data_IF_316304887906
#
_entry.id   IF_316304887906
#
_cell.length_a   1.000
_cell.length_b   1.000
_cell.length_c   1.000
_cell.angle_alpha   90.00
_cell.angle_beta   90.00
_cell.angle_gamma   90.00
#
_symmetry.space_group_name_H-M   'P 1'
#
loop_
_entity.id
_entity.type
_entity.pdbx_description
1 polymer ?
#
# COMPACT_ATOMS: atom_id res chain seq x y z
N UNK A 1 29.77 -20.43 71.86
CA UNK A 1 29.70 -20.92 70.51
C UNK A 1 28.07 -20.09 70.03
N UNK A 2 28.12 -18.73 69.85
CA UNK A 2 27.24 -18.40 68.83
C UNK A 2 27.42 -18.66 67.39
N UNK A 3 25.98 -19.53 66.55
CA UNK A 3 25.97 -19.59 64.84
C UNK A 3 25.69 -18.47 64.19
N UNK A 4 26.78 -18.12 63.58
CA UNK A 4 26.79 -16.69 62.48
C UNK A 4 25.87 -16.90 61.40
N UNK A 5 24.18 -16.88 61.67
CA UNK A 5 23.61 -17.04 60.27
C UNK A 5 23.92 -15.50 58.92
N UNK A 6 24.33 -16.24 57.75
CA UNK A 6 24.55 -15.41 56.88
C UNK A 6 23.39 -15.53 55.79
N UNK A 7 23.31 -14.03 55.91
CA UNK A 7 21.89 -13.18 55.01
C UNK A 7 23.06 -12.48 53.81
N UNK A 8 22.89 -13.58 52.24
CA UNK A 8 22.93 -12.75 51.20
C UNK A 8 22.48 -13.77 50.28
N UNK A 9 21.61 -13.81 48.91
CA UNK A 9 21.92 -12.25 48.12
C UNK A 9 20.34 -11.91 48.00
N UNK A 10 19.25 -11.00 48.31
CA UNK A 10 18.23 -10.81 47.86
C UNK A 10 18.19 -9.62 46.71
N UNK A 11 19.78 -8.89 46.59
CA UNK A 11 20.09 -7.47 46.03
C UNK A 11 20.47 -7.92 44.06
N UNK A 12 20.79 -8.82 44.07
CA UNK A 12 21.49 -8.90 42.66
C UNK A 12 20.56 -9.24 41.57
N UNK A 13 19.24 -9.68 41.63
CA UNK A 13 18.49 -10.39 40.95
C UNK A 13 17.22 -8.71 40.62
N UNK A 14 17.66 -8.15 41.29
CA UNK A 14 16.46 -6.53 40.93
C UNK A 14 17.11 -5.62 39.88
N UNK A 15 18.11 -5.57 39.58
CA UNK A 15 18.95 -4.74 38.82
C UNK A 15 19.03 -5.37 37.31
N UNK A 16 18.95 -6.73 37.58
CA UNK A 16 18.85 -7.32 35.63
C UNK A 16 17.49 -6.84 35.23
N UNK A 17 16.29 -7.02 35.75
CA UNK A 17 15.19 -6.68 35.03
C UNK A 17 15.21 -5.10 34.60
N UNK A 18 15.64 -4.70 35.47
CA UNK A 18 15.41 -2.63 34.66
C UNK A 18 16.46 -2.78 33.38
N UNK A 19 17.88 -3.41 33.19
CA UNK A 19 18.29 -3.14 31.97
C UNK A 19 17.80 -3.61 30.75
N UNK A 20 16.76 -5.34 30.98
CA UNK A 20 16.45 -5.93 29.80
C UNK A 20 14.94 -4.83 29.74
N UNK A 21 14.41 -3.83 30.42
CA UNK A 21 13.34 -3.46 30.30
C UNK A 21 13.64 -2.34 29.66
N UNK A 22 14.95 -1.36 29.86
CA UNK A 22 15.42 0.23 29.29
C UNK A 22 15.87 -0.64 27.66
N UNK A 23 16.60 -1.89 27.24
CA UNK A 23 16.94 -1.84 26.45
C UNK A 23 15.94 -2.22 25.16
N UNK A 24 14.47 -2.95 25.86
CA UNK A 24 13.45 -3.31 25.43
C UNK A 24 12.84 -1.98 24.48
N UNK A 25 12.55 -1.29 25.43
CA UNK A 25 12.07 0.27 25.01
C UNK A 25 12.78 1.14 24.34
N UNK A 26 14.27 0.91 24.16
CA UNK A 26 15.26 1.64 23.16
C UNK A 26 15.31 0.46 21.79
N UNK A 27 15.04 -0.06 21.86
CA UNK A 27 14.67 -0.65 20.47
C UNK A 27 13.50 -1.01 20.13
N UNK A 28 12.57 -0.75 20.67
CA UNK A 28 11.19 -0.11 19.67
C UNK A 28 10.96 1.03 19.30
N UNK A 29 11.96 1.95 20.19
CA UNK A 29 11.45 3.71 19.72
C UNK A 29 12.60 3.35 17.92
N UNK A 30 13.23 2.20 17.83
CA UNK A 30 14.38 2.47 16.99
C UNK A 30 13.53 1.22 15.71
N UNK A 31 12.55 0.66 16.16
CA UNK A 31 12.39 -0.22 15.15
C UNK A 31 11.06 0.46 14.09
N UNK A 32 11.49 0.55 12.86
CA UNK A 32 10.71 1.14 12.18
C UNK A 32 9.68 0.19 10.96
N UNK A 33 10.24 -1.24 11.39
CA UNK A 33 9.86 -2.14 10.45
C UNK A 33 8.35 -2.46 9.49
N UNK A 34 7.49 -1.99 10.83
CA UNK A 34 5.76 -2.11 10.68
C UNK A 34 5.33 -0.90 10.07
N UNK A 35 5.83 0.33 10.38
CA UNK A 35 5.60 1.99 9.42
C UNK A 35 6.18 1.30 8.15
N UNK A 36 7.31 1.02 7.39
CA UNK A 36 8.07 0.77 6.40
C UNK A 36 7.14 -0.29 5.33
N UNK A 37 6.80 -1.87 6.15
CA UNK A 37 5.60 -2.51 5.33
C UNK A 37 4.48 -1.44 5.08
N UNK A 38 3.90 -1.36 6.28
CA UNK A 38 2.60 -0.70 5.57
C UNK A 38 2.30 0.80 4.89
N UNK A 39 3.73 1.48 4.89
CA UNK A 39 4.02 2.25 3.47
C UNK A 39 4.41 1.78 2.39
N UNK A 40 5.13 0.19 2.37
CA UNK A 40 5.07 0.01 1.13
C UNK A 40 3.82 -0.99 0.88
N UNK A 41 2.85 -1.23 1.16
CA UNK A 41 1.38 -1.91 1.03
C UNK A 41 0.84 -0.07 0.37
N UNK A 42 0.75 0.17 0.97
CA UNK A 42 -0.08 1.54 0.66
C UNK A 42 0.24 2.26 -1.02
N UNK A 43 1.84 2.26 -1.06
CA UNK A 43 2.62 2.80 -2.43
C UNK A 43 1.97 1.17 -3.57
N UNK A 44 2.13 0.17 -3.12
CA UNK A 44 1.61 -0.86 -3.83
C UNK A 44 0.34 -0.86 -4.31
N UNK A 45 -0.53 -0.47 -3.50
CA UNK A 45 -1.76 -0.67 -3.41
C UNK A 45 -2.12 0.58 -4.35
N UNK A 46 -1.72 1.75 -4.51
CA UNK A 46 -1.96 2.66 -4.88
C UNK A 46 -1.25 2.48 -6.66
N UNK A 47 -0.21 2.54 -6.87
CA UNK A 47 0.78 2.02 -8.14
C UNK A 47 -0.86 0.65 -8.67
N UNK A 48 -1.40 -0.30 -8.38
CA UNK A 48 -1.31 -1.35 -9.34
C UNK A 48 -3.12 -0.95 -9.49
N UNK A 49 -3.70 -0.22 -8.63
CA UNK A 49 -4.93 0.70 -9.04
C UNK A 49 -4.84 1.06 -10.48
N UNK A 50 -4.02 2.37 -10.42
CA UNK A 50 -3.64 3.25 -11.24
C UNK A 50 -3.23 2.61 -12.62
N UNK A 51 -2.24 1.42 -12.82
CA UNK A 51 -1.81 0.16 -13.63
C UNK A 51 -3.13 -0.14 -14.49
N UNK A 52 -3.92 -0.67 -13.64
CA UNK A 52 -5.22 -1.08 -14.21
C UNK A 52 -6.41 -0.42 -14.41
N UNK A 53 -6.20 0.74 -13.88
CA UNK A 53 -7.56 1.82 -14.52
C UNK A 53 -6.81 2.37 -15.84
N UNK A 54 -5.54 2.61 -16.01
CA UNK A 54 -4.70 3.35 -17.08
C UNK A 54 -4.82 2.40 -17.95
N UNK A 55 -4.86 0.76 -17.87
CA UNK A 55 -4.88 -0.16 -18.51
C UNK A 55 -6.56 -0.42 -19.64
N UNK A 56 -7.27 -0.37 -18.52
CA UNK A 56 -8.50 -0.32 -18.62
C UNK A 56 -9.22 0.74 -19.80
N UNK A 57 -8.45 2.03 -19.47
CA UNK A 57 -8.91 3.56 -20.30
C UNK A 57 -8.35 3.22 -22.24
N UNK A 58 -7.32 2.26 -22.69
CA UNK A 58 -6.21 1.70 -23.28
C UNK A 58 -7.65 0.83 -24.13
N UNK A 59 -8.29 0.02 -23.26
CA UNK A 59 -9.18 -0.69 -24.28
C UNK A 59 -10.86 -0.32 -24.36
N UNK A 60 -11.13 0.51 -23.38
CA UNK A 60 -12.74 0.79 -23.76
C UNK A 60 -13.02 1.93 -24.84
N UNK A 61 -11.46 2.69 -25.14
CA UNK A 61 -11.69 3.68 -26.09
C UNK A 61 -11.89 3.54 -27.76
N UNK A 62 -11.45 2.22 -27.99
CA UNK A 62 -11.72 1.85 -29.15
C UNK A 62 -11.20 2.43 -30.54
N UNK A 63 -10.00 3.56 -30.28
CA UNK A 63 -9.22 4.34 -30.76
C UNK A 63 -7.98 4.77 -30.55
N UNK A 64 -6.90 4.51 -31.16
CA UNK A 64 -5.67 4.64 -30.90
C UNK A 64 -5.51 6.31 -31.18
N UNK A 65 -6.47 6.87 -30.00
CA UNK A 65 -5.93 8.20 -30.06
C UNK A 65 -4.35 8.63 -29.41
N UNK A 66 -4.15 9.66 -30.14
CA UNK A 66 -2.29 10.08 -28.93
C UNK A 66 -2.54 9.99 -27.32
N UNK A 67 -3.96 10.08 -27.06
CA UNK A 67 -4.05 10.02 -25.37
C UNK A 67 -3.75 8.87 -25.34
N UNK A 68 -4.16 7.34 -25.91
CA UNK A 68 -4.28 6.07 -25.41
C UNK A 68 -2.63 5.65 -25.79
N UNK A 69 -1.87 6.32 -26.70
CA UNK A 69 -0.44 6.11 -26.66
C UNK A 69 0.46 6.73 -25.49
N UNK A 70 0.13 7.30 -25.10
CA UNK A 70 0.60 8.39 -24.04
C UNK A 70 0.24 7.63 -22.70
N UNK A 71 -0.85 6.90 -22.79
CA UNK A 71 -1.24 6.24 -21.46
C UNK A 71 -0.40 4.55 -21.55
N UNK A 72 -0.14 4.34 -22.78
CA UNK A 72 0.41 3.05 -23.12
C UNK A 72 1.62 3.17 -23.01
N UNK A 73 2.63 4.41 -22.98
CA UNK A 73 3.80 4.93 -22.71
C UNK A 73 3.75 5.07 -20.95
N UNK A 74 3.18 5.38 -20.40
CA UNK A 74 2.84 5.15 -19.09
C UNK A 74 3.05 3.66 -18.13
N UNK A 75 2.48 2.98 -18.71
CA UNK A 75 2.52 1.71 -18.50
C UNK A 75 3.53 1.02 -18.11
N UNK A 76 4.31 0.77 -19.36
CA UNK A 76 6.18 0.55 -19.79
C UNK A 76 5.68 0.14 -21.29
N UNK A 77 6.64 0.25 -21.93
CA UNK A 77 7.18 -0.31 -23.31
C UNK A 77 6.66 -1.73 -23.31
N UNK A 78 7.05 -2.91 -22.52
CA UNK A 78 7.43 -3.96 -22.12
C UNK A 78 5.79 -4.35 -22.11
N UNK A 79 4.73 -3.80 -21.27
CA UNK A 79 3.64 -4.57 -21.09
C UNK A 79 2.79 -4.86 -22.10
N UNK A 80 2.03 -5.70 -22.00
CA UNK A 80 0.74 -6.52 -23.06
C UNK A 80 -0.01 -6.22 -22.27
N UNK A 81 -1.21 -5.62 -22.99
CA UNK A 81 -2.41 -5.05 -22.47
C UNK A 81 -3.44 -6.06 -23.16
N UNK A 82 -4.21 -6.81 -22.32
CA UNK A 82 -5.52 -7.84 -23.39
C UNK A 82 -7.02 -7.17 -22.69
N UNK A 83 -7.64 -7.02 -23.24
CA UNK A 83 -9.16 -6.96 -22.77
C UNK A 83 -10.15 -8.12 -23.46
N UNK A 84 -10.90 -8.90 -22.47
CA UNK A 84 -11.71 -10.10 -22.74
C UNK A 84 -13.10 -9.43 -22.53
N UNK A 85 -13.87 -8.76 -23.36
CA UNK A 85 -14.91 -8.19 -23.12
C UNK A 85 -16.16 -9.20 -23.62
N UNK A 86 -16.06 -10.59 -23.87
CA UNK A 86 -16.74 -11.05 -24.59
C UNK A 86 -17.21 -12.27 -23.10
N UNK A 87 -16.55 -12.76 -22.03
CA UNK A 87 -16.41 -13.10 -21.13
C UNK A 87 -17.23 -12.82 -19.76
N UNK A 88 -17.99 -13.34 -19.01
CA UNK A 88 -18.86 -12.87 -17.89
C UNK A 88 -18.36 -13.47 -16.64
N UNK A 89 -17.60 -12.94 -15.83
CA UNK A 89 -16.95 -11.72 -15.89
C UNK A 89 -16.02 -11.26 -17.12
N UNK A 90 -16.17 -10.22 -17.28
CA UNK A 90 -15.08 -9.24 -18.03
C UNK A 90 -13.29 -9.76 -17.67
N UNK A 91 -12.60 -9.66 -18.31
CA UNK A 91 -11.04 -10.07 -18.44
C UNK A 91 -10.40 -8.77 -18.66
N UNK A 92 -9.75 -7.96 -17.93
CA UNK A 92 -8.59 -7.47 -18.22
C UNK A 92 -7.03 -8.17 -17.68
N UNK A 93 -6.36 -8.30 -18.53
CA UNK A 93 -5.10 -8.65 -18.22
C UNK A 93 -3.99 -7.75 -18.70
N UNK A 94 -2.91 -7.30 -17.53
CA UNK A 94 -2.28 -6.73 -18.04
C UNK A 94 -0.63 -7.59 -17.34
N UNK A 95 -0.03 -8.17 -18.25
CA UNK A 95 1.30 -9.08 -18.43
C UNK A 95 2.62 -8.26 -19.08
N UNK A 96 3.51 -8.42 -17.77
CA UNK A 96 4.83 -7.57 -18.01
C UNK A 96 6.28 -8.64 -18.14
N UNK A 97 5.58 -10.07 -18.93
CA UNK A 97 6.49 -11.07 -18.68
C UNK A 97 7.29 -11.70 -17.92
N UNK A 98 8.17 -12.64 -18.36
CA UNK A 98 8.86 -13.42 -16.82
C UNK A 98 10.34 -12.27 -16.84
N UNK A 99 10.73 -11.60 -17.12
CA UNK A 99 11.99 -10.24 -16.73
C UNK A 99 11.38 -9.19 -16.26
N UNK A 100 12.18 -8.74 -15.64
CA UNK A 100 11.69 -7.34 -15.45
C UNK A 100 12.20 -6.59 -16.73
N UNK A 101 10.59 -5.65 -16.49
CA UNK A 101 10.18 -4.67 -17.38
C UNK A 101 10.36 -3.37 -16.08
N UNK A 102 11.03 -2.20 -17.05
CA UNK A 102 11.02 -1.06 -16.02
C UNK A 102 10.24 -0.17 -16.56
N UNK A 103 8.94 0.71 -15.71
CA UNK A 103 7.81 1.09 -15.86
C UNK A 103 9.03 2.79 -16.18
N UNK A 104 7.86 3.79 -16.52
CA UNK A 104 7.96 5.34 -16.47
C UNK A 104 8.39 5.57 -15.35
N UNK A 105 8.01 5.18 -14.30
CA UNK A 105 8.33 5.49 -13.16
C UNK A 105 9.63 4.70 -12.13
N UNK A 106 10.24 3.96 -13.10
CA UNK A 106 11.77 3.41 -12.59
C UNK A 106 11.34 2.17 -12.00
N UNK A 107 10.12 1.54 -11.73
CA UNK A 107 10.15 0.56 -10.69
C UNK A 107 10.34 -0.45 -12.09
N UNK A 108 10.46 -1.32 -11.71
CA UNK A 108 10.68 -3.04 -12.07
C UNK A 108 9.09 -3.74 -11.89
N UNK A 109 9.17 -4.40 -13.25
CA UNK A 109 7.51 -5.30 -13.34
C UNK A 109 7.75 -6.77 -13.59
N UNK A 110 7.26 -7.71 -12.89
CA UNK A 110 7.27 -9.08 -14.15
C UNK A 110 5.92 -9.83 -13.49
N UNK A 111 5.21 -10.46 -14.37
CA UNK A 111 4.17 -11.26 -14.11
C UNK A 111 3.04 -10.86 -14.40
N UNK A 112 2.13 -10.92 -13.84
CA UNK A 112 0.43 -10.49 -14.51
C UNK A 112 -0.33 -9.90 -13.62
N UNK A 113 -0.80 -8.82 -13.53
CA UNK A 113 -2.00 -8.54 -13.40
C UNK A 113 -3.74 -8.97 -13.93
N UNK A 114 -4.52 -9.32 -13.08
CA UNK A 114 -5.21 -10.06 -14.14
C UNK A 114 -6.62 -9.63 -13.25
N UNK A 115 -7.85 -8.62 -14.02
CA UNK A 115 -8.55 -7.78 -13.21
C UNK A 115 -9.95 -8.41 -13.76
N UNK A 116 -10.79 -9.65 -12.89
CA UNK A 116 -11.90 -9.72 -13.72
C UNK A 116 -13.19 -8.73 -13.14
N UNK A 117 -13.90 -8.04 -14.18
CA UNK A 117 -14.85 -7.22 -13.58
C UNK A 117 -16.23 -7.22 -14.07
N UNK A 118 -17.44 -6.74 -13.50
CA UNK A 118 -18.96 -6.63 -13.74
C UNK A 118 -19.08 -5.42 -14.57
N UNK A 119 -20.03 -5.48 -15.83
CA UNK A 119 -20.58 -4.55 -16.73
C UNK A 119 -19.48 -3.44 -17.18
N UNK A 120 -19.20 -2.61 -17.10
CA UNK A 120 -18.13 -1.64 -17.98
C UNK A 120 -16.87 -1.24 -16.60
N UNK A 121 -16.22 -1.07 -17.21
CA UNK A 121 -14.83 -0.91 -16.03
C UNK A 121 -14.98 0.29 -15.38
N UNK A 122 -15.54 0.76 -15.53
CA UNK A 122 -15.88 2.14 -15.19
C UNK A 122 -16.81 2.82 -14.82
N UNK A 123 -18.10 1.89 -14.60
CA UNK A 123 -19.44 1.95 -14.70
C UNK A 123 -19.79 2.11 -13.23
N UNK A 124 -20.72 2.69 -12.57
CA UNK A 124 -21.18 3.03 -11.31
C UNK A 124 -21.38 1.64 -10.99
N UNK A 125 -21.67 0.93 -9.63
CA UNK A 125 -21.64 -0.25 -9.49
C UNK A 125 -20.79 -1.20 -9.73
N UNK A 126 -19.89 -0.89 -10.51
CA UNK A 126 -19.25 -2.25 -11.38
C UNK A 126 -18.27 -2.61 -9.86
N UNK A 127 -17.99 -4.19 -9.92
CA UNK A 127 -17.57 -4.85 -9.02
C UNK A 127 -15.72 -5.45 -9.71
N UNK A 128 -14.81 -5.07 -9.41
CA UNK A 128 -13.72 -5.54 -10.11
C UNK A 128 -12.58 -6.32 -9.02
N UNK A 129 -12.23 -7.71 -9.02
CA UNK A 129 -11.44 -8.53 -8.58
C UNK A 129 -10.46 -8.78 -9.56
N UNK A 130 -8.84 -7.91 -8.57
CA UNK A 130 -7.64 -7.95 -9.30
C UNK A 130 -7.05 -9.19 -8.72
N UNK A 131 -6.20 -9.73 -9.11
CA UNK A 131 -5.49 -11.27 -8.74
C UNK A 131 -3.85 -11.14 -9.48
N UNK A 132 -3.07 -11.70 -9.12
CA UNK A 132 -1.82 -11.76 -9.16
C UNK A 132 -0.87 -12.86 -10.00
N UNK A 133 -0.70 -13.10 -11.13
CA UNK A 133 -0.10 -14.49 -11.19
C UNK A 133 1.54 -14.19 -11.55
N UNK A 134 2.38 -14.59 -10.38
CA UNK A 134 3.76 -14.42 -10.91
C UNK A 134 3.88 -12.75 -10.54
N UNK A 135 3.36 -12.36 -9.72
CA UNK A 135 3.71 -10.43 -10.29
C UNK A 135 4.66 -10.04 -9.18
N UNK A 136 5.96 -9.36 -9.70
CA UNK A 136 6.64 -8.74 -8.71
C UNK A 136 7.29 -7.03 -8.74
N UNK A 137 7.35 -6.20 -8.19
CA UNK A 137 7.42 -4.97 -7.88
C UNK A 137 8.97 -5.06 -7.33
N UNK A 138 9.57 -4.46 -8.46
CA UNK A 138 11.22 -4.29 -7.42
C UNK A 138 11.58 -6.29 -6.54
N UNK A 139 11.76 -6.89 -7.43
CA UNK A 139 12.02 -8.03 -7.09
C UNK A 139 11.24 -8.77 -5.51
N UNK A 140 10.16 -8.37 -5.30
CA UNK A 140 8.97 -8.76 -4.31
C UNK A 140 8.07 -9.19 -4.50
N UNK A 141 8.00 -10.21 -4.68
CA UNK A 141 6.80 -11.18 -4.72
C UNK A 141 5.36 -10.79 -4.78
N UNK A 142 4.45 -10.37 -5.33
CA UNK A 142 2.96 -9.99 -4.53
C UNK A 142 1.60 -10.94 -4.56
N UNK A 143 1.27 -11.40 -3.78
CA UNK A 143 -0.13 -12.27 -3.45
C UNK A 143 -1.02 -11.44 -2.56
N UNK A 144 -2.20 -12.24 -3.37
CA UNK A 144 -3.61 -12.49 -2.60
C UNK A 144 -4.53 -11.15 -3.61
N UNK A 145 -6.42 -10.82 -3.50
CA UNK A 145 -6.68 -10.60 -4.41
C UNK A 145 -7.62 -9.03 -3.26
N UNK A 146 -7.77 -7.88 -4.28
CA UNK A 146 -8.36 -6.86 -3.94
C UNK A 146 -9.68 -6.66 -4.49
N UNK A 147 -10.66 -6.44 -3.96
CA UNK A 147 -11.87 -6.38 -4.52
C UNK A 147 -12.74 -5.10 -4.85
N UNK A 148 -12.77 -4.30 -5.91
CA UNK A 148 -12.87 -2.73 -5.65
C UNK A 148 -14.25 -2.51 -6.22
N UNK A 149 -15.18 -1.98 -5.61
CA UNK A 149 -16.74 -1.23 -5.76
C UNK A 149 -16.69 -0.56 -5.98
N UNK A 150 -17.42 0.37 -7.50
CA UNK A 150 -17.24 1.65 -7.98
C UNK A 150 -18.77 2.08 -7.07
N UNK A 151 -18.87 2.56 -6.28
CA UNK A 151 -19.73 2.88 -5.07
C UNK A 151 -21.31 3.91 -6.31
N UNK A 152 -20.30 4.84 -6.70
CA UNK A 152 -20.77 6.26 -7.58
C UNK A 152 -20.43 7.31 -6.68
N UNK A 153 -21.53 8.13 -6.73
CA UNK A 153 -21.50 9.74 -6.32
C UNK A 153 -21.52 9.60 -4.34
N UNK A 154 -20.64 10.68 -3.87
CA UNK A 154 -20.93 10.28 -2.16
C UNK A 154 -22.33 11.93 -1.99
N UNK A 155 -22.14 12.24 -0.85
CA UNK A 155 -23.37 13.19 -0.38
C UNK A 155 -22.65 14.38 -1.30
N UNK A 156 -21.39 14.66 -1.36
CA UNK A 156 -21.18 15.78 -2.09
C UNK A 156 -20.47 15.41 -3.43
N UNK A 157 -21.07 14.58 -4.11
CA UNK A 157 -21.35 14.64 -5.76
C UNK A 157 -19.84 14.50 -6.30
N UNK A 158 -19.03 13.41 -5.37
CA UNK A 158 -17.42 12.76 -5.59
C UNK A 158 -17.63 11.44 -5.93
N UNK A 159 -17.37 10.82 -6.96
CA UNK A 159 -17.09 9.92 -7.25
C UNK A 159 -16.39 9.11 -5.93
N UNK A 160 -16.57 7.67 -5.61
CA UNK A 160 -16.21 6.96 -4.69
C UNK A 160 -15.70 5.57 -4.51
N UNK A 161 -14.94 4.51 -4.01
CA UNK A 161 -14.85 3.49 -4.37
C UNK A 161 -14.62 2.82 -3.26
N UNK A 162 -14.99 1.53 -2.66
CA UNK A 162 -14.65 0.83 -1.47
C UNK A 162 -13.51 0.07 -2.31
N UNK A 163 -12.46 -0.26 -1.59
CA UNK A 163 -11.13 -0.95 -2.06
C UNK A 163 -11.64 -2.51 -0.77
N UNK A 164 -11.26 -3.94 -1.02
CA UNK A 164 -10.87 -4.38 0.14
C UNK A 164 -10.07 -5.34 -0.41
N UNK A 165 -8.78 -5.23 0.22
CA UNK A 165 -7.43 -6.28 0.13
C UNK A 165 -7.83 -7.38 0.89
N UNK A 166 -7.64 -8.61 0.40
CA UNK A 166 -7.81 -10.08 1.00
C UNK A 166 -6.59 -10.91 1.04
N UNK A 167 -6.09 -11.25 1.95
CA UNK A 167 -4.53 -12.09 2.15
C UNK A 167 -3.44 -11.52 1.28
N UNK A 168 -3.47 -10.21 1.21
CA UNK A 168 -2.47 -9.56 0.33
C UNK A 168 -0.90 -10.06 1.35
N UNK A 169 0.00 -10.54 0.53
CA UNK A 169 1.31 -10.99 0.67
C UNK A 169 2.28 -10.39 0.15
N UNK A 170 3.31 -9.60 0.58
CA UNK A 170 5.11 -9.34 -0.55
C UNK A 170 5.67 -10.28 0.49
N UNK A 171 6.26 -11.04 -0.19
CA UNK A 171 7.80 -11.88 -0.21
C UNK A 171 8.44 -10.78 -0.40
N UNK A 172 9.79 -10.51 0.24
CA UNK A 172 10.32 -9.45 -0.05
C UNK A 172 11.71 -10.31 -0.47
N UNK A 173 12.84 -9.75 -1.71
CA UNK A 173 13.70 -10.35 -2.10
C UNK A 173 14.61 -10.94 -1.32
N UNK A 174 14.48 -10.74 -0.21
CA UNK A 174 15.19 -11.14 1.16
C UNK A 174 14.71 -12.10 2.39
N UNK A 175 13.60 -13.14 1.28
CA UNK A 175 12.79 -13.78 1.76
C UNK A 175 12.08 -13.55 2.85
N UNK A 176 11.99 -12.38 3.57
CA UNK A 176 10.82 -11.86 4.46
C UNK A 176 9.43 -11.12 3.85
N UNK A 177 8.37 -11.91 4.75
CA UNK A 177 7.35 -11.77 4.44
C UNK A 177 6.15 -10.73 5.47
N UNK A 178 5.26 -10.17 4.15
CA UNK A 178 4.85 -9.20 5.23
C UNK A 178 3.10 -9.10 4.79
N UNK A 179 2.38 -9.43 5.35
CA UNK A 179 0.99 -9.83 5.23
C UNK A 179 -0.29 -8.87 5.54
N UNK A 180 -1.20 -8.90 4.65
CA UNK A 180 -2.24 -7.80 5.49
C UNK A 180 -3.30 -7.83 5.23
N UNK A 181 -4.54 -7.23 5.15
CA UNK A 181 -5.59 -7.17 4.85
C UNK A 181 -6.29 -5.92 5.16
N UNK A 182 -6.90 -5.04 4.16
CA UNK A 182 -7.52 -3.66 4.50
C UNK A 182 -8.82 -3.75 3.92
N UNK A 183 -9.47 -2.52 4.29
CA UNK A 183 -10.59 -1.97 3.98
C UNK A 183 -10.36 -0.20 3.92
N UNK A 184 -10.46 0.13 2.43
CA UNK A 184 -10.18 1.82 2.02
C UNK A 184 -11.40 1.93 1.58
N UNK A 185 -11.66 3.17 1.43
CA UNK A 185 -13.13 4.27 0.42
C UNK A 185 -11.31 5.09 0.29
N UNK A 186 -11.71 5.09 -1.56
CA UNK A 186 -11.10 6.10 -2.04
C UNK A 186 -11.75 7.25 -2.96
N UNK A 187 -11.85 8.28 -2.71
CA UNK A 187 -12.99 9.82 -3.21
C UNK A 187 -11.78 10.13 -3.66
N UNK A 188 -12.53 10.44 -5.37
CA UNK A 188 -12.12 11.46 -6.21
C UNK A 188 -12.15 12.94 -5.75
N UNK A 189 -11.17 13.72 -5.45
CA UNK A 189 -11.30 15.30 -5.34
C UNK A 189 -11.22 15.97 -6.45
N UNK A 190 -10.85 16.02 -7.25
CA UNK A 190 -10.47 16.15 -8.70
C UNK A 190 -10.34 15.33 -9.97
N UNK A 191 -10.69 15.79 -11.06
CA UNK A 191 -10.03 15.17 -12.41
C UNK A 191 -11.16 13.95 -13.05
N UNK A 192 -12.76 14.43 -12.25
CA UNK A 192 -13.88 13.60 -12.65
C UNK A 192 -14.19 14.23 -14.22
N UNK A 193 -14.05 15.53 -14.68
CA UNK A 193 -14.61 16.30 -15.52
C UNK A 193 -13.70 16.07 -16.79
N UNK A 194 -12.53 15.65 -16.56
CA UNK A 194 -11.52 15.65 -17.55
C UNK A 194 -10.89 14.24 -18.19
N UNK A 195 -10.24 14.43 -19.52
CA UNK A 195 -9.81 13.00 -19.52
C UNK A 195 -8.24 12.68 -19.60
N UNK A 196 -7.70 13.87 -18.88
CA UNK A 196 -6.28 13.76 -18.34
C UNK A 196 -6.49 12.71 -17.05
N UNK A 197 -5.56 11.77 -16.78
CA UNK A 197 -5.25 11.02 -15.50
C UNK A 197 -3.96 11.76 -14.85
N UNK A 198 -3.17 12.39 -15.23
CA UNK A 198 -2.62 13.59 -14.33
C UNK A 198 -2.92 13.95 -13.79
N UNK A 199 -4.08 14.28 -13.39
CA UNK A 199 -4.92 15.65 -12.90
C UNK A 199 -5.51 15.08 -11.89
N UNK A 200 -6.03 13.49 -11.91
CA UNK A 200 -6.78 13.36 -11.09
C UNK A 200 -5.95 13.14 -9.48
N UNK A 201 -7.38 13.68 -8.55
CA UNK A 201 -6.85 13.57 -7.15
C UNK A 201 -7.59 13.04 -6.33
N UNK A 202 -6.82 12.24 -5.56
CA UNK A 202 -7.71 11.20 -4.61
C UNK A 202 -7.50 11.35 -3.09
N UNK A 203 -8.53 11.40 -2.34
CA UNK A 203 -8.30 11.04 -0.49
C UNK A 203 -8.72 9.58 -0.19
N UNK A 204 -7.91 9.01 0.26
CA UNK A 204 -7.93 7.95 1.31
C UNK A 204 -8.19 7.43 2.57
N UNK A 205 -9.11 6.98 2.63
CA UNK A 205 -8.86 6.57 4.50
C UNK A 205 -9.75 5.07 4.48
N UNK A 206 -9.86 4.77 5.81
CA UNK A 206 -9.85 3.20 6.30
C UNK A 206 -8.91 2.76 7.09
N UNK A 207 -8.87 1.48 7.09
CA UNK A 207 -7.89 0.56 8.31
C UNK A 207 -7.33 -0.71 7.92
N UNK A 208 -6.31 -1.06 8.20
CA UNK A 208 -5.53 -2.10 7.90
C UNK A 208 -5.14 -3.34 9.18
N UNK A 209 -5.68 -4.66 9.03
CA UNK A 209 -4.33 -5.26 9.62
C UNK A 209 -3.17 -6.32 9.47
N UNK A 210 -2.47 -6.80 9.88
CA UNK A 210 -1.52 -7.63 9.01
C UNK A 210 -0.76 -8.32 9.89
N UNK A 211 0.59 -8.82 9.62
CA UNK A 211 1.75 -9.05 9.74
C UNK A 211 2.78 -8.79 9.31
N UNK A 212 3.78 -7.67 10.15
CA UNK A 212 5.15 -6.94 9.44
C UNK A 212 5.84 -8.33 9.38
N UNK A 213 7.06 -8.07 8.22
CA UNK A 213 7.94 -8.92 8.28
C UNK A 213 9.47 -9.03 9.39
N UNK A 214 8.79 -8.62 10.62
CA UNK A 214 9.54 -9.43 11.71
C UNK A 214 8.65 -10.27 12.75
N UNK A 215 7.25 -10.62 12.06
CA UNK A 215 6.54 -11.43 12.26
C UNK A 215 5.57 -11.32 13.62
N UNK A 216 5.08 -9.86 13.61
CA UNK A 216 4.66 -8.72 14.53
C UNK A 216 3.03 -8.86 14.01
N UNK A 217 2.22 -9.25 14.55
CA UNK A 217 0.87 -8.83 14.48
C UNK A 217 0.87 -7.08 14.93
N UNK A 218 -0.32 -6.55 13.46
CA UNK A 218 -0.51 -4.84 13.92
C UNK A 218 -1.65 -4.78 13.69
N UNK A 219 -2.50 -3.66 13.83
CA UNK A 219 -3.63 -2.67 13.15
C UNK A 219 -2.53 -1.41 12.84
N UNK A 220 -3.80 -1.01 11.54
CA UNK A 220 -2.91 0.46 11.21
C UNK A 220 -4.37 1.23 10.65
N UNK A 221 -4.45 2.53 11.38
CA UNK A 221 -5.79 3.77 10.81
C UNK A 221 -5.58 4.61 10.45
N UNK A 222 -6.04 5.17 9.51
CA UNK A 222 -5.59 6.23 8.64
C UNK A 222 -6.33 7.67 9.39
N UNK A 223 -5.71 8.39 10.36
CA UNK A 223 -6.00 9.07 11.16
C UNK A 223 -6.33 10.31 10.61
N UNK A 224 -5.62 10.98 9.43
CA UNK A 224 -6.16 11.94 8.76
C UNK A 224 -5.85 11.50 7.25
N UNK A 225 -6.70 11.80 6.16
CA UNK A 225 -6.64 11.36 4.92
C UNK A 225 -5.39 11.50 3.93
N UNK A 226 -5.32 10.44 3.50
CA UNK A 226 -4.52 10.27 2.46
C UNK A 226 -4.01 10.94 1.80
N UNK A 227 -3.60 12.41 0.99
CA UNK A 227 -3.52 12.49 -0.26
C UNK A 227 -3.22 11.92 -1.53
N UNK A 228 -3.79 11.75 -2.76
CA UNK A 228 -2.70 11.56 -3.42
C UNK A 228 -3.07 12.15 -5.15
N UNK A 229 -2.54 12.84 -5.64
CA UNK A 229 -2.18 13.33 -6.79
C UNK A 229 -1.54 12.65 -7.71
N UNK A 230 -2.26 12.20 -9.23
CA UNK A 230 -1.87 11.37 -9.79
C UNK A 230 -0.36 12.01 -10.72
N UNK A 231 -0.14 13.41 -10.51
CA UNK A 231 1.24 13.62 -10.65
C UNK A 231 2.11 13.56 -10.05
N UNK A 232 2.04 13.39 -8.49
CA UNK A 232 2.78 12.92 -7.81
C UNK A 232 2.90 11.40 -7.40
N UNK A 233 4.76 10.96 -7.13
CA UNK A 233 5.12 9.56 -7.14
C UNK A 233 4.28 8.94 -5.91
N UNK A 234 4.36 9.95 -5.10
CA UNK A 234 4.31 9.26 -3.62
C UNK A 234 2.65 10.03 -3.35
N UNK A 235 2.46 9.42 -1.82
CA UNK A 235 1.33 10.45 -1.04
C UNK A 235 1.97 11.29 -0.31
N UNK A 236 1.51 12.30 -0.46
CA UNK A 236 2.18 13.80 -0.07
C UNK A 236 1.07 14.70 0.91
N UNK A 237 0.24 13.79 1.62
CA UNK A 237 -0.11 14.18 2.72
C UNK A 237 -0.72 12.90 3.89
N UNK A 238 -1.22 13.14 4.97
CA UNK A 238 -2.06 12.47 5.48
C UNK A 238 -1.41 12.07 6.39
N UNK A 239 -2.08 11.02 7.63
CA UNK A 239 -1.39 10.20 8.47
C UNK A 239 -1.73 8.97 8.86
N UNK A 240 -1.06 8.12 9.35
CA UNK A 240 -1.53 6.44 9.57
C UNK A 240 -0.95 6.54 11.31
N UNK A 241 -2.21 6.28 12.05
CA UNK A 241 -1.83 5.49 12.97
C UNK A 241 -1.08 4.19 13.03
N UNK A 242 -0.35 3.07 13.63
CA UNK A 242 0.09 1.80 13.53
C UNK A 242 0.36 1.49 14.75
N UNK A 243 -0.02 0.71 15.07
CA UNK A 243 0.07 -0.14 16.13
C UNK A 243 0.42 -2.05 16.11
N UNK A 244 1.80 -2.47 16.43
CA UNK A 244 1.97 -3.37 15.92
C UNK A 244 2.00 -3.78 18.18
N UNK A 245 1.68 -5.28 17.90
CA UNK A 245 1.44 -5.70 18.76
C UNK A 245 2.66 -5.71 20.31
N UNK A 246 1.63 -5.68 20.87
CA UNK A 246 2.85 -5.56 22.66
C UNK A 246 4.33 -3.93 21.92
N UNK A 247 3.50 -2.98 21.63
CA UNK A 247 4.53 -2.11 20.87
C UNK A 247 3.18 -0.45 21.00
N UNK A 248 4.33 0.37 21.20
CA UNK A 248 3.81 1.41 21.04
C UNK A 248 3.58 2.32 19.62
N UNK A 249 2.56 2.75 19.74
CA UNK A 249 1.56 3.34 18.36
C UNK A 249 2.68 4.04 17.60
N UNK A 250 2.67 3.85 16.46
CA UNK A 250 3.24 4.57 15.72
C UNK A 250 2.58 5.84 14.55
N UNK A 251 3.08 7.15 14.78
CA UNK A 251 2.34 7.34 13.57
C UNK A 251 3.50 8.32 12.23
N UNK A 252 2.97 7.60 11.57
CA UNK A 252 3.72 8.02 9.78
C UNK A 252 2.71 9.38 9.42
N UNK A 253 3.54 10.19 8.92
CA UNK A 253 2.79 11.33 9.11
C UNK A 253 3.59 11.47 7.16
N UNK A 254 3.30 11.77 6.30
CA UNK A 254 3.12 11.64 4.73
C UNK A 254 3.64 13.18 4.76
N UNK A 255 3.88 13.97 5.44
CA UNK A 255 3.97 15.98 5.26
C UNK A 255 2.49 16.45 4.40
N UNK A 256 2.55 17.94 4.13
CA UNK A 256 1.70 18.49 4.15
C UNK A 256 1.40 19.19 2.35
N UNK A 257 1.33 18.03 1.71
CA UNK A 257 1.47 18.46 -0.03
C UNK A 257 2.83 18.57 -0.32
N UNK A 258 3.68 18.39 -0.25
CA UNK A 258 4.94 18.15 -1.11
C UNK A 258 5.11 17.62 -1.96
N UNK A 259 5.16 17.18 -3.00
CA UNK A 259 5.64 15.67 -3.93
C UNK A 259 7.36 15.76 -3.82
N UNK A 260 7.29 14.91 -2.45
CA UNK A 260 8.66 14.28 -2.38
C UNK A 260 8.57 13.00 -1.84
N UNK A 261 9.96 11.65 -1.64
CA UNK A 261 10.06 10.91 -1.10
C UNK A 261 10.07 10.83 0.78
N UNK A 262 9.38 11.69 1.16
CA UNK A 262 10.06 11.86 2.82
C UNK A 262 8.69 11.94 2.99
N UNK A 263 8.96 11.05 4.85
CA UNK A 263 7.84 10.98 5.70
C UNK A 263 8.51 10.90 7.21
N UNK A 264 7.48 11.06 7.86
CA UNK A 264 8.06 11.12 9.40
C UNK A 264 7.42 10.05 9.79
N UNK A 265 8.05 9.52 11.11
CA UNK A 265 7.45 7.90 11.78
C UNK A 265 7.83 8.91 13.36
N UNK A 266 6.92 8.79 13.76
CA UNK A 266 6.84 9.42 15.24
C UNK A 266 6.47 8.39 16.08
N UNK A 267 7.37 7.84 17.19
CA UNK A 267 7.13 7.18 18.30
C UNK A 267 7.22 7.51 20.16
N UNK A 268 6.21 7.92 20.62
CA UNK A 268 6.02 8.75 21.74
C UNK A 268 6.01 9.72 21.52
N UNK A 269 7.79 10.71 21.85
CA UNK A 269 7.98 11.62 21.36
C UNK A 269 9.05 12.25 20.62
N UNK A 270 9.20 10.64 19.90
CA UNK A 270 10.41 11.00 18.86
C UNK A 270 10.05 10.13 17.74
N UNK A 271 10.87 11.63 16.57
CA UNK A 271 10.49 11.24 15.45
C UNK A 271 11.68 11.50 14.71
N UNK A 272 11.34 10.88 13.45
CA UNK A 272 12.10 10.09 12.55
C UNK A 272 11.77 10.16 11.14
N UNK A 273 12.80 10.78 10.43
CA UNK A 273 12.58 10.65 8.44
C UNK A 273 12.51 9.23 8.07
N UNK A 274 11.58 8.66 7.37
CA UNK A 274 11.93 7.54 6.67
C UNK A 274 11.64 7.88 4.88
N UNK A 275 12.17 7.38 3.84
CA UNK A 275 12.38 7.82 2.87
C UNK A 275 11.37 6.14 2.04
N UNK A 276 9.94 7.12 1.45
CA UNK A 276 8.79 6.08 0.72
C UNK A 276 9.81 5.52 -0.46
N UNK A 277 9.01 4.44 -1.07
CA UNK A 277 9.69 3.48 -1.66
C UNK A 277 8.70 3.46 -2.84
#
# INVERSE_FOLDING_TARGET
MKTLKKFVPALLILSIAFVSACKKNRDDLNDTTTASDNEQSETFSNDVMNIADNAAKTGESGARTSEAQEVYEALSQCATVTHDSVSNPRILTIDFGTTNCQGADGRNRRGKIIVSYTGRYFEIGSVKTMNFDNFYRNDNKIEGTRVITNNGLDAQGRMNWTINAQNMKIIKSNGKIHTWNSVRTRTMLAGNDTKTWTDDIYEITGSSTGVNANGLNYTANITKPLHRALSCRWIDSGTIEITPEERATRTVDFGNGNCDDQATVSVRKKTRNITLN
#
